data_IF_006382993847
#
_entry.id   IF_006382993847
#
_cell.length_a   1.000
_cell.length_b   1.000
_cell.length_c   1.000
_cell.angle_alpha   90.00
_cell.angle_beta   90.00
_cell.angle_gamma   90.00
#
_symmetry.space_group_name_H-M   'P 1'
#
loop_
_entity.id
_entity.type
_entity.pdbx_description
1 polymer ?
#
# COMPACT_ATOMS: atom_id res chain seq x y z
N UNK A 1 -11.69 3.08 -5.08
CA UNK A 1 -12.70 2.14 -4.36
C UNK A 1 -12.14 0.99 -3.80
N UNK A 2 -11.28 0.20 -4.36
CA UNK A 2 -10.92 -1.55 -3.90
C UNK A 2 -9.91 -1.29 -2.30
N UNK A 3 -9.16 0.06 -2.24
CA UNK A 3 -8.62 0.09 -0.79
C UNK A 3 -9.39 0.27 0.12
N UNK A 4 -10.77 1.17 -0.18
CA UNK A 4 -11.52 1.60 1.13
C UNK A 4 -12.39 0.29 1.53
N UNK A 5 -12.31 -1.03 0.77
CA UNK A 5 -13.02 -2.07 1.56
C UNK A 5 -12.11 -2.88 1.80
N UNK A 6 -10.83 -3.11 1.52
CA UNK A 6 -9.56 -3.82 2.50
C UNK A 6 -9.51 -2.46 3.48
N UNK A 7 -9.74 -1.91 3.69
CA UNK A 7 -8.91 -0.82 5.50
C UNK A 7 -10.21 -1.07 6.05
N UNK A 8 -11.89 -1.49 5.11
CA UNK A 8 -12.69 -1.59 6.31
C UNK A 8 -12.61 -2.80 6.71
N UNK A 9 -12.37 -3.84 5.60
CA UNK A 9 -12.47 -4.96 6.63
C UNK A 9 -11.09 -5.45 7.94
N UNK A 10 -10.35 -5.19 7.34
CA UNK A 10 -9.05 -4.47 7.99
C UNK A 10 -9.17 -4.10 9.48
N UNK A 11 -10.34 -3.06 9.28
CA UNK A 11 -10.93 -2.30 10.53
C UNK A 11 -11.98 -2.89 11.62
N UNK A 12 -13.01 -3.95 10.46
CA UNK A 12 -14.00 -5.15 11.09
C UNK A 12 -13.58 -6.03 12.13
N UNK A 13 -12.12 -6.48 11.59
CA UNK A 13 -11.88 -7.57 12.04
C UNK A 13 -11.14 -7.33 13.13
N UNK A 14 -9.58 -6.53 13.00
CA UNK A 14 -9.60 -6.49 14.64
C UNK A 14 -10.58 -5.50 15.81
N UNK A 15 -11.13 -4.40 15.39
CA UNK A 15 -12.32 -3.85 16.12
C UNK A 15 -13.26 -4.65 17.01
N UNK A 16 -13.81 -5.26 15.74
CA UNK A 16 -14.87 -6.32 16.50
C UNK A 16 -14.92 -7.53 16.81
N UNK A 17 -14.59 -8.09 15.55
CA UNK A 17 -14.01 -9.89 16.21
C UNK A 17 -12.68 -10.17 17.26
N UNK A 18 -11.77 -9.68 16.55
CA UNK A 18 -10.67 -9.79 18.08
C UNK A 18 -10.91 -9.34 19.19
N UNK A 19 -11.24 -7.84 19.84
CA UNK A 19 -11.62 -6.95 20.82
C UNK A 19 -13.02 -7.65 21.34
N UNK A 20 -13.84 -7.95 20.77
CA UNK A 20 -14.97 -8.37 21.87
C UNK A 20 -14.87 -10.18 22.08
N UNK A 21 -14.14 -11.07 21.41
CA UNK A 21 -13.87 -12.38 21.82
C UNK A 21 -12.79 -12.71 22.51
N UNK A 22 -11.94 -11.18 22.51
CA UNK A 22 -10.46 -12.29 23.39
C UNK A 22 -9.98 -10.80 24.25
N UNK A 23 -10.96 -9.89 25.05
CA UNK A 23 -10.49 -8.67 25.60
C UNK A 23 -9.13 -8.77 26.55
N UNK A 24 -9.05 -9.94 27.32
CA UNK A 24 -7.84 -9.74 28.33
C UNK A 24 -6.54 -10.39 27.78
N UNK A 25 -6.29 -11.16 26.45
CA UNK A 25 -5.28 -11.36 25.17
C UNK A 25 -4.95 -10.56 24.82
N UNK A 26 -6.04 -9.30 24.00
CA UNK A 26 -5.91 -8.72 23.12
C UNK A 26 -4.96 -7.71 23.77
N UNK A 27 -5.51 -7.11 25.12
CA UNK A 27 -4.22 -6.27 25.82
C UNK A 27 -2.69 -7.02 26.25
N UNK A 28 -2.31 -7.88 26.17
CA UNK A 28 -0.94 -8.18 26.22
C UNK A 28 -0.69 -8.68 25.08
N UNK A 29 -1.35 -9.23 24.36
CA UNK A 29 -0.49 -9.25 22.97
C UNK A 29 -0.26 -8.64 21.72
N UNK A 30 -1.17 -7.78 21.79
CA UNK A 30 -1.43 -6.63 20.59
C UNK A 30 -0.21 -6.03 20.63
N UNK A 31 0.92 -5.47 21.31
CA UNK A 31 2.07 -5.24 20.76
C UNK A 31 3.36 -5.99 19.77
N UNK A 32 3.01 -7.65 20.70
CA UNK A 32 3.51 -8.73 19.53
C UNK A 32 2.69 -8.71 18.27
N UNK A 33 1.93 -9.10 18.31
CA UNK A 33 1.01 -8.56 16.87
C UNK A 33 1.24 -7.91 16.05
N UNK A 34 1.02 -6.47 16.79
CA UNK A 34 2.05 -5.51 15.52
C UNK A 34 2.89 -5.28 15.46
N UNK A 35 4.05 -5.82 16.41
CA UNK A 35 5.77 -6.22 15.85
C UNK A 35 5.67 -7.63 14.93
N UNK A 36 4.97 -8.40 14.89
CA UNK A 36 4.83 -9.56 14.03
C UNK A 36 4.24 -8.97 12.42
N UNK A 37 3.32 -8.24 12.65
CA UNK A 37 3.03 -7.23 11.46
C UNK A 37 4.16 -6.18 10.57
N UNK A 38 4.89 -5.96 11.42
CA UNK A 38 6.06 -5.32 11.26
C UNK A 38 6.87 -5.56 10.32
N UNK A 39 7.27 -6.93 11.38
CA UNK A 39 8.35 -8.16 10.05
C UNK A 39 7.64 -8.35 9.52
N UNK A 40 6.58 -9.18 9.48
CA UNK A 40 5.80 -9.70 8.20
C UNK A 40 5.82 -8.75 6.74
N UNK A 41 5.50 -7.81 6.98
CA UNK A 41 5.48 -7.06 6.10
C UNK A 41 7.33 -6.86 5.39
N UNK A 42 8.07 -6.63 6.27
CA UNK A 42 9.61 -6.90 5.81
C UNK A 42 10.30 -8.12 5.36
N UNK A 43 9.29 -8.99 5.95
CA UNK A 43 10.13 -10.78 5.56
C UNK A 43 9.31 -10.74 4.14
N UNK A 44 7.99 -10.07 3.63
CA UNK A 44 7.25 -10.47 2.62
C UNK A 44 7.63 -9.77 1.91
N UNK A 45 8.57 -8.17 1.82
CA UNK A 45 8.90 -7.51 0.90
C UNK A 45 10.58 -8.44 0.35
N UNK A 46 10.91 -8.71 1.56
CA UNK A 46 12.38 -9.64 0.80
C UNK A 46 11.99 -10.75 0.11
N UNK A 47 10.78 -11.64 0.15
CA UNK A 47 10.30 -12.47 -0.32
C UNK A 47 10.21 -12.30 -1.66
N UNK A 48 9.38 -10.94 -1.91
CA UNK A 48 9.05 -10.54 -3.52
C UNK A 48 10.26 -10.21 -3.94
N UNK A 49 11.28 -9.46 -3.62
CA UNK A 49 12.49 -9.01 -3.94
C UNK A 49 13.14 -10.14 -4.29
N UNK A 50 13.64 -11.49 -3.76
CA UNK A 50 14.31 -12.50 -3.84
C UNK A 50 13.50 -13.22 -4.85
N UNK A 51 12.21 -13.53 -5.12
CA UNK A 51 10.96 -14.07 -5.88
C UNK A 51 11.39 -13.63 -7.65
N UNK A 52 10.94 -12.08 -7.21
CA UNK A 52 11.49 -11.13 -9.00
C UNK A 52 12.87 -11.13 -9.68
N UNK A 53 13.48 -10.81 -8.70
CA UNK A 53 15.32 -10.97 -8.83
C UNK A 53 16.07 -12.97 -9.50
N UNK A 54 15.04 -13.58 -9.27
CA UNK A 54 15.20 -15.20 -9.05
C UNK A 54 14.80 -15.81 -10.59
N UNK A 55 13.29 -15.52 -10.29
CA UNK A 55 12.72 -15.66 -11.75
C UNK A 55 13.01 -14.60 -12.92
N UNK A 56 14.08 -14.91 -13.65
CA UNK A 56 14.49 -13.64 -15.14
C UNK A 56 13.52 -13.97 -15.91
N UNK A 57 12.19 -13.43 -16.04
CA UNK A 57 10.92 -13.73 -16.74
C UNK A 57 10.53 -12.46 -16.43
N UNK A 58 10.08 -12.07 -18.19
CA UNK A 58 9.61 -10.50 -18.66
C UNK A 58 8.55 -10.42 -17.28
N UNK A 59 8.52 -8.81 -16.74
CA UNK A 59 7.48 -8.89 -15.54
C UNK A 59 6.00 -8.79 -16.99
N UNK A 60 4.96 -9.48 -15.89
CA UNK A 60 3.79 -9.61 -16.36
C UNK A 60 3.13 -7.97 -16.56
N UNK A 61 2.38 -8.00 -17.41
CA UNK A 61 1.67 -7.16 -17.48
C UNK A 61 0.73 -7.01 -17.26
N UNK A 62 0.34 -6.21 -15.17
CA UNK A 62 -0.81 -5.52 -14.78
C UNK A 62 -1.04 -4.64 -14.55
N UNK A 63 -2.13 -4.13 -13.79
CA UNK A 63 -1.97 -2.59 -13.18
C UNK A 63 -0.97 -2.02 -12.50
N UNK A 64 -0.60 -2.70 -11.65
CA UNK A 64 0.59 -2.09 -11.26
C UNK A 64 2.22 -1.60 -12.24
N UNK A 65 2.10 -2.48 -13.18
CA UNK A 65 3.24 -2.14 -13.78
C UNK A 65 3.13 -1.40 -15.08
N UNK A 66 1.70 -1.61 -16.10
CA UNK A 66 1.31 -1.03 -17.09
C UNK A 66 0.60 0.31 -16.84
N UNK A 67 0.33 0.67 -15.90
CA UNK A 67 -0.41 2.25 -15.72
C UNK A 67 1.31 3.16 -15.36
N UNK A 68 2.14 2.63 -15.11
CA UNK A 68 3.29 3.32 -14.62
C UNK A 68 3.95 3.96 -15.87
N UNK A 69 4.29 2.92 -16.90
CA UNK A 69 5.00 3.16 -18.14
C UNK A 69 3.94 4.27 -19.32
N UNK A 70 2.12 3.64 -18.89
CA UNK A 70 1.10 4.72 -19.70
C UNK A 70 1.00 6.03 -19.22
N UNK A 71 1.27 6.54 -18.11
CA UNK A 71 0.90 7.74 -17.54
C UNK A 71 1.83 9.10 -18.42
N UNK A 72 1.47 10.03 -18.22
CA UNK A 72 1.60 11.24 -19.06
C UNK A 72 3.24 11.90 -18.73
N UNK A 73 3.45 11.24 -17.36
CA UNK A 73 4.43 11.66 -16.69
C UNK A 73 6.00 10.86 -17.17
N UNK A 74 5.70 9.61 -17.64
CA UNK A 74 6.71 8.44 -18.14
C UNK A 74 6.89 8.80 -19.32
N UNK A 75 6.13 9.23 -20.21
CA UNK A 75 5.88 9.39 -21.57
C UNK A 75 6.63 10.86 -22.21
N UNK A 76 7.32 12.31 -20.79
CA UNK A 76 7.51 12.88 -21.33
C UNK A 76 6.77 14.14 -21.80
N UNK A 77 5.66 13.69 -22.18
CA UNK A 77 4.02 14.68 -22.27
C UNK A 77 3.13 15.36 -21.60
N UNK A 78 3.72 15.52 -20.62
CA UNK A 78 3.18 15.76 -19.56
C UNK A 78 2.87 17.84 -19.98
N UNK A 79 1.59 17.85 -20.51
CA UNK A 79 1.26 19.10 -20.81
C UNK A 79 1.43 20.38 -20.09
N UNK A 80 2.51 21.48 -19.30
CA UNK A 80 2.02 21.99 -18.19
C UNK A 80 1.51 23.36 -18.98
N UNK A 81 -0.06 23.89 -18.16
CA UNK A 81 -0.55 24.66 -18.45
C UNK A 81 -0.19 25.86 -17.98
N UNK A 82 1.02 26.32 -19.05
CA UNK A 82 1.75 27.86 -18.41
C UNK A 82 0.84 29.00 -18.30
N UNK A 83 0.76 29.47 -17.55
CA UNK A 83 -0.19 30.87 -17.28
C UNK A 83 -1.24 30.58 -15.78
N UNK A 84 -1.27 29.71 -15.17
CA UNK A 84 -2.37 29.86 -14.06
C UNK A 84 -1.19 29.65 -12.99
N UNK A 85 -1.13 30.75 -11.93
CA UNK A 85 -0.55 30.49 -10.75
C UNK A 85 -1.36 29.50 -10.04
N UNK A 86 -0.85 28.46 -9.21
CA UNK A 86 -1.58 27.65 -8.22
C UNK A 86 -1.08 28.33 -6.89
N UNK A 87 -2.33 28.83 -6.42
CA UNK A 87 -1.64 29.41 -4.71
C UNK A 87 -2.02 30.83 -5.03
N UNK A 88 -2.69 31.56 -3.41
CA UNK A 88 -3.31 32.69 -3.25
C UNK A 88 -2.15 33.68 -3.56
N UNK A 89 -2.20 34.90 -4.11
CA UNK A 89 -1.53 36.24 -4.59
C UNK A 89 -1.15 36.74 -3.21
N UNK A 90 -1.55 36.45 -2.14
CA UNK A 90 -1.16 36.88 -1.11
C UNK A 90 -1.10 36.26 0.38
N UNK A 91 -0.09 35.90 1.46
CA UNK A 91 -0.61 34.92 2.67
C UNK A 91 -1.48 35.55 3.66
#
# INVERSE_FOLDING_TARGET
>A
PLNYLSWGIVGFVFNKFIRDRWRGWWMHYNYVFSAGLDVGLALSTILIFVALSLWNHEMPNWWGTEIAVNTMDASYDAIQVTGVQFGPSSW
#
